data_IF_861706681346
#
_entry.id   IF_861706681346
#
_cell.length_a   1.000
_cell.length_b   1.000
_cell.length_c   1.000
_cell.angle_alpha   90.00
_cell.angle_beta   90.00
_cell.angle_gamma   90.00
#
_symmetry.space_group_name_H-M   'P 1'
#
loop_
_entity.id
_entity.type
_entity.pdbx_description
1 polymer ?
#
# COMPACT_ATOMS: atom_id res chain seq x y z
N UNK A 1 -15.28 8.49 -2.88
CA UNK A 1 -14.16 7.33 -2.64
C UNK A 1 -15.02 6.32 -1.50
N UNK A 2 -15.52 6.50 -0.50
CA UNK A 2 -16.02 5.52 0.21
C UNK A 2 -17.26 5.56 0.17
N UNK A 3 -18.03 6.28 0.02
CA UNK A 3 -19.48 6.36 -0.63
C UNK A 3 -19.27 5.47 -1.70
N UNK A 4 -19.01 5.87 -2.68
CA UNK A 4 -18.83 4.68 -4.14
C UNK A 4 -18.63 3.53 -4.38
N UNK A 5 -17.17 3.09 -3.14
CA UNK A 5 -17.31 1.59 -2.74
C UNK A 5 -17.85 0.99 -1.97
N UNK A 6 -18.84 1.58 -0.71
CA UNK A 6 -20.38 1.33 -0.11
C UNK A 6 -21.16 0.56 -0.89
N UNK A 7 -21.45 1.80 -1.78
CA UNK A 7 -22.52 0.97 -2.83
C UNK A 7 -21.83 0.00 -3.42
N UNK A 8 -21.18 -0.48 -4.00
CA UNK A 8 -20.40 -1.52 -4.45
C UNK A 8 -20.69 -2.54 -3.87
N UNK A 9 -19.90 -2.74 -2.44
CA UNK A 9 -19.80 -3.60 -1.32
C UNK A 9 -19.75 -3.20 -0.01
N UNK A 10 -21.31 -2.69 -0.02
CA UNK A 10 -21.94 -2.24 1.63
C UNK A 10 -21.36 -3.15 2.51
N UNK A 11 -21.59 -4.38 2.77
CA UNK A 11 -21.18 -5.20 3.85
C UNK A 11 -19.75 -5.40 4.14
N UNK A 12 -18.76 -5.23 3.32
CA UNK A 12 -17.59 -4.95 2.81
C UNK A 12 -16.30 -3.99 3.28
N UNK A 13 -17.19 -2.52 3.40
CA UNK A 13 -16.75 -1.24 3.20
C UNK A 13 -15.95 -1.46 4.19
N UNK A 14 -15.88 -1.71 5.31
CA UNK A 14 -15.02 -1.19 6.75
C UNK A 14 -14.03 -2.33 6.84
N UNK A 15 -14.20 -3.58 6.35
CA UNK A 15 -13.79 -4.93 6.52
C UNK A 15 -12.19 -4.35 6.62
N UNK A 16 -11.18 -3.89 6.24
CA UNK A 16 -9.71 -3.56 6.14
C UNK A 16 -9.41 -2.95 7.18
N UNK A 17 -10.97 -1.83 7.61
CA UNK A 17 -10.05 -0.86 8.81
C UNK A 17 -10.19 -1.42 9.92
N UNK A 18 -11.53 -2.70 10.24
CA UNK A 18 -11.83 -3.69 11.04
C UNK A 18 -10.83 -4.73 11.91
N UNK A 19 -10.46 -5.17 10.30
CA UNK A 19 -9.58 -6.23 10.47
C UNK A 19 -8.03 -6.56 11.07
N UNK A 20 -7.53 -4.80 10.06
CA UNK A 20 -6.06 -5.19 9.89
C UNK A 20 -5.41 -4.84 11.25
N UNK A 21 -5.65 -4.48 12.58
CA UNK A 21 -5.28 -4.86 13.48
C UNK A 21 -4.86 -5.93 14.14
N UNK A 22 -5.92 -6.91 13.60
CA UNK A 22 -6.04 -8.18 13.78
C UNK A 22 -4.88 -9.18 13.30
N UNK A 23 -4.07 -8.80 11.88
CA UNK A 23 -3.31 -9.35 11.16
C UNK A 23 -1.87 -8.63 11.46
N UNK A 24 -1.90 -7.68 11.74
CA UNK A 24 -1.01 -6.79 11.78
C UNK A 24 0.60 -7.63 12.63
N UNK A 25 0.32 -7.67 13.36
CA UNK A 25 1.88 -8.28 14.23
C UNK A 25 2.09 -9.88 13.92
N UNK A 26 0.81 -10.82 13.56
CA UNK A 26 1.18 -11.91 12.60
C UNK A 26 1.84 -11.90 11.76
N UNK A 27 1.57 -10.82 10.65
CA UNK A 27 2.31 -10.15 9.54
C UNK A 27 3.57 -9.87 9.63
N UNK A 28 4.05 -9.16 10.65
CA UNK A 28 5.89 -9.15 11.14
C UNK A 28 6.30 -10.31 11.83
N UNK A 29 5.90 -11.02 12.53
CA UNK A 29 5.92 -11.82 13.42
C UNK A 29 6.53 -12.98 12.38
N UNK A 30 5.80 -13.17 11.17
CA UNK A 30 6.32 -14.06 9.87
C UNK A 30 7.16 -13.48 8.56
N UNK A 31 6.96 -12.49 9.31
CA UNK A 31 8.43 -11.49 8.19
C UNK A 31 9.81 -12.15 8.93
N UNK A 32 9.94 -11.76 10.24
CA UNK A 32 11.09 -12.22 11.35
C UNK A 32 11.49 -13.63 10.53
N UNK A 33 10.86 -14.39 10.60
CA UNK A 33 10.89 -15.77 10.26
C UNK A 33 11.26 -16.19 9.00
N UNK A 34 10.82 -14.81 7.82
CA UNK A 34 11.09 -15.11 6.62
C UNK A 34 12.44 -15.91 5.69
N UNK A 35 13.28 -14.20 5.94
CA UNK A 35 14.68 -14.13 5.47
C UNK A 35 15.63 -13.03 6.60
N UNK A 36 16.47 -12.86 6.46
CA UNK A 36 17.48 -12.04 7.00
C UNK A 36 16.93 -10.33 6.81
N UNK A 37 16.93 -10.24 5.26
CA UNK A 37 16.53 -8.68 4.50
C UNK A 37 15.47 -8.64 5.28
N UNK A 38 14.11 -9.01 5.17
CA UNK A 38 13.00 -8.36 5.53
C UNK A 38 13.14 -8.57 7.40
N UNK A 39 14.22 -9.13 8.21
CA UNK A 39 14.18 -9.05 9.45
C UNK A 39 14.78 -8.09 9.72
N UNK A 40 15.69 -7.43 8.83
CA UNK A 40 17.11 -5.91 8.93
C UNK A 40 15.98 -4.77 8.78
N UNK A 41 15.02 -4.90 7.70
CA UNK A 41 13.82 -3.84 7.41
C UNK A 41 13.11 -3.71 9.07
N UNK A 42 12.30 -4.70 9.33
CA UNK A 42 11.56 -4.79 10.23
C UNK A 42 12.40 -4.37 11.79
N UNK A 43 13.71 -4.23 11.99
CA UNK A 43 14.19 -4.37 13.11
C UNK A 43 14.54 -2.57 12.68
N UNK A 44 14.43 -2.43 11.65
CA UNK A 44 14.91 -0.35 11.60
C UNK A 44 13.50 0.08 11.78
N UNK A 45 11.88 -0.53 12.10
CA UNK A 45 10.99 0.17 12.33
C UNK A 45 10.92 -0.17 14.09
N UNK A 46 11.84 -1.10 14.99
CA UNK A 46 11.58 -0.87 16.20
C UNK A 46 11.55 -0.04 17.25
N UNK A 47 12.19 0.97 16.82
CA UNK A 47 12.19 2.12 17.16
C UNK A 47 11.31 3.19 17.06
N UNK A 48 10.12 2.82 15.80
CA UNK A 48 9.27 3.79 15.90
C UNK A 48 7.66 3.29 16.04
N UNK A 49 6.69 4.19 16.57
CA UNK A 49 5.51 3.97 16.90
C UNK A 49 4.87 3.34 15.22
N UNK A 50 5.74 2.73 14.06
CA UNK A 50 4.55 3.12 12.85
C UNK A 50 4.85 1.30 12.36
N UNK A 51 4.38 0.22 13.25
CA UNK A 51 4.33 -1.14 13.63
C UNK A 51 3.04 -1.26 12.24
N UNK A 52 2.07 -0.42 11.94
CA UNK A 52 0.98 -0.45 10.69
C UNK A 52 1.79 -0.42 9.18
N UNK A 53 3.20 0.91 9.64
CA UNK A 53 3.58 1.06 8.33
C UNK A 53 4.76 -0.31 8.05
N UNK A 54 5.74 -0.46 8.95
CA UNK A 54 6.01 -2.26 9.50
C UNK A 54 5.83 -3.45 8.64
N UNK A 55 4.50 -3.53 9.05
CA UNK A 55 3.72 -4.75 8.80
C UNK A 55 3.06 -4.96 6.97
N UNK A 56 2.61 -3.22 6.85
CA UNK A 56 2.44 -3.55 5.18
C UNK A 56 4.21 -3.61 4.62
N UNK A 57 4.82 -2.97 4.63
CA UNK A 57 6.22 -3.33 3.84
C UNK A 57 5.98 -4.51 3.83
N UNK A 58 6.46 -5.26 4.98
CA UNK A 58 6.30 -6.86 5.28
C UNK A 58 5.56 -8.03 4.51
N UNK A 59 4.08 -7.16 3.97
CA UNK A 59 3.32 -8.14 3.36
C UNK A 59 3.60 -7.86 1.98
N UNK A 60 3.99 -6.61 1.56
CA UNK A 60 4.07 -6.42 0.52
C UNK A 60 5.60 -7.67 0.21
N UNK A 61 7.02 -7.25 0.62
CA UNK A 61 7.93 -8.21 0.57
C UNK A 61 7.95 -9.70 0.25
N UNK A 62 6.95 -10.21 1.60
CA UNK A 62 6.07 -11.84 1.22
C UNK A 62 5.60 -12.08 0.30
N UNK A 63 4.56 -11.44 0.19
CA UNK A 63 3.75 -11.79 -1.11
C UNK A 63 4.67 -11.19 -2.42
N UNK A 64 5.36 -10.51 -2.67
CA UNK A 64 5.87 -10.37 -4.03
C UNK A 64 6.50 -11.36 -4.48
N UNK A 65 6.17 -12.20 -5.48
CA UNK A 65 6.60 -13.01 -6.10
C UNK A 65 7.58 -12.40 -7.74
N UNK A 66 9.09 -12.36 -7.88
CA UNK A 66 9.39 -11.90 -8.54
C UNK A 66 9.13 -12.26 -9.91
N UNK A 67 8.23 -13.20 -10.42
CA UNK A 67 8.20 -13.27 -11.93
C UNK A 67 6.55 -13.20 -12.07
N UNK A 68 6.42 -12.64 -12.49
CA UNK A 68 4.75 -12.78 -13.25
C UNK A 68 5.08 -13.35 -14.32
N UNK A 69 4.54 -14.31 -15.04
CA UNK A 69 4.41 -15.15 -15.90
C UNK A 69 3.10 -15.45 -16.52
N UNK A 70 3.11 -13.79 -16.70
CA UNK A 70 2.25 -13.27 -17.39
C UNK A 70 2.18 -12.48 -18.81
N UNK A 71 1.88 -13.59 -20.13
CA UNK A 71 2.61 -13.46 -21.51
C UNK A 71 2.56 -12.12 -21.95
N UNK A 72 1.92 -11.18 -21.50
CA UNK A 72 2.74 -9.28 -22.15
C UNK A 72 3.70 -8.66 -21.63
N UNK A 73 4.58 -7.94 -21.91
CA UNK A 73 5.94 -7.55 -21.51
C UNK A 73 5.93 -7.31 -20.04
N UNK A 74 7.46 -8.04 -19.62
CA UNK A 74 7.67 -7.85 -18.37
C UNK A 74 8.17 -6.76 -17.96
N UNK A 75 7.77 -6.54 -16.12
CA UNK A 75 8.32 -5.64 -15.27
C UNK A 75 8.96 -6.15 -14.35
N UNK A 76 10.31 -7.00 -14.50
CA UNK A 76 10.50 -7.84 -13.02
C UNK A 76 11.09 -6.74 -11.88
N UNK A 77 10.76 -6.87 -11.10
CA UNK A 77 10.87 -6.02 -10.00
C UNK A 77 11.21 -6.87 -8.83
N UNK A 78 12.43 -6.82 -8.40
CA UNK A 78 13.10 -7.24 -7.03
C UNK A 78 11.94 -7.26 -5.69
N UNK A 79 12.04 -7.83 -4.61
CA UNK A 79 11.30 -7.53 -3.72
C UNK A 79 11.32 -6.63 -3.16
N UNK A 80 12.71 -6.06 -2.88
CA UNK A 80 12.86 -4.73 -2.57
C UNK A 80 12.38 -3.58 -3.42
N UNK A 81 12.67 -3.40 -4.83
CA UNK A 81 11.90 -2.65 -5.73
C UNK A 81 10.92 -2.07 -5.57
N UNK A 82 9.52 -3.52 -4.97
CA UNK A 82 8.28 -3.25 -5.34
C UNK A 82 8.26 -2.29 -4.07
N UNK A 83 8.47 -2.52 -2.89
CA UNK A 83 8.65 -1.88 -2.02
C UNK A 83 8.30 -0.04 -2.30
N UNK A 84 8.95 0.28 -3.47
CA UNK A 84 9.65 1.81 -3.72
C UNK A 84 8.22 2.11 -4.23
N UNK A 85 6.88 0.79 -4.96
CA UNK A 85 6.04 1.19 -5.62
C UNK A 85 4.35 1.59 -4.21
N UNK A 86 5.27 1.26 -3.03
CA UNK A 86 4.09 1.58 -2.07
C UNK A 86 3.58 2.64 -1.90
N UNK A 87 4.80 3.81 -1.68
CA UNK A 87 4.52 5.06 -1.19
C UNK A 87 5.49 5.73 -1.15
N UNK A 88 5.25 7.68 -1.50
CA UNK A 88 6.44 7.91 -2.54
C UNK A 88 6.24 8.88 -0.93
N UNK A 89 7.51 9.18 0.01
CA UNK A 89 7.72 9.96 1.34
C UNK A 89 8.55 11.03 0.53
N UNK A 90 7.98 12.38 1.28
CA UNK A 90 8.53 13.48 1.47
C UNK A 90 8.84 14.26 2.71
N UNK A 91 9.58 15.31 2.50
CA UNK A 91 10.04 15.65 3.75
C UNK A 91 8.69 16.61 3.95
N UNK A 92 7.94 16.98 5.35
CA UNK A 92 6.96 18.07 5.96
C UNK A 92 7.16 19.65 5.18
N UNK A 93 6.03 20.48 5.12
CA UNK A 93 6.70 21.61 4.50
C UNK A 93 6.76 21.35 2.66
N UNK A 94 7.03 20.12 1.87
CA UNK A 94 7.19 20.37 0.72
C UNK A 94 5.63 20.40 -0.66
N UNK A 95 6.07 21.10 -1.41
CA UNK A 95 4.39 21.62 -1.94
C UNK A 95 4.16 20.46 -2.35
N UNK A 96 2.54 19.86 -2.61
CA UNK A 96 2.33 18.54 -2.51
C UNK A 96 1.85 18.74 -4.16
N UNK A 97 1.34 19.95 -4.66
CA UNK A 97 1.10 20.09 -6.14
C UNK A 97 2.03 20.11 -7.11
N UNK A 98 3.46 20.49 -6.84
CA UNK A 98 4.32 20.23 -6.95
C UNK A 98 4.93 19.07 -7.48
N UNK A 99 5.40 18.07 -6.05
CA UNK A 99 5.23 16.75 -6.12
C UNK A 99 4.61 16.35 -7.04
N UNK A 100 3.45 16.59 -7.03
CA UNK A 100 2.37 15.77 -7.93
C UNK A 100 2.49 15.86 -9.67
N UNK A 101 2.89 17.25 -9.96
CA UNK A 101 2.78 17.76 -11.34
C UNK A 101 4.34 17.35 -11.92
N UNK A 102 5.30 17.47 -10.81
CA UNK A 102 6.84 16.72 -11.46
C UNK A 102 6.65 14.84 -11.09
N UNK A 103 5.67 14.27 -11.07
CA UNK A 103 5.64 13.43 -10.77
C UNK A 103 6.70 12.07 -11.41
N UNK A 104 7.52 11.49 -10.26
CA UNK A 104 8.70 10.38 -11.07
C UNK A 104 7.76 9.37 -11.79
N UNK A 105 8.00 9.13 -12.89
CA UNK A 105 7.40 8.31 -13.72
C UNK A 105 7.20 6.64 -13.27
N UNK A 106 8.02 6.15 -12.40
CA UNK A 106 8.11 5.10 -11.89
C UNK A 106 7.21 5.01 -10.76
N UNK A 107 6.14 5.73 -10.45
CA UNK A 107 5.12 5.65 -9.17
C UNK A 107 3.78 5.54 -10.27
N UNK A 108 3.49 4.64 -10.74
CA UNK A 108 2.35 4.30 -11.32
C UNK A 108 0.66 5.21 -10.69
N UNK A 109 -0.42 5.16 -10.69
CA UNK A 109 -1.48 5.73 -10.29
C UNK A 109 -2.04 4.42 -10.42
N UNK A 110 -2.96 4.23 -9.18
CA UNK A 110 -3.47 5.37 -7.93
C UNK A 110 -1.53 5.22 -7.12
N UNK A 111 -1.19 5.88 -6.23
CA UNK A 111 -0.06 5.59 -5.29
C UNK A 111 -0.24 6.56 -3.81
N UNK A 112 0.49 6.21 -2.98
CA UNK A 112 0.11 7.25 -1.83
C UNK A 112 1.53 8.00 -1.50
N UNK A 113 1.22 9.14 -1.03
CA UNK A 113 2.10 10.19 -1.03
C UNK A 113 1.86 10.82 0.83
N UNK A 114 3.19 10.64 1.23
CA UNK A 114 3.37 10.63 2.63
C UNK A 114 4.11 11.90 2.62
N UNK A 115 4.03 13.04 3.72
CA UNK A 115 4.67 13.42 4.36
C UNK A 115 5.25 13.31 5.58
N UNK A 116 6.34 13.87 6.03
CA UNK A 116 7.42 13.44 7.49
C UNK A 116 8.26 12.58 7.20
N UNK A 117 9.26 12.23 8.53
CA UNK A 117 10.17 11.00 8.61
C UNK A 117 9.68 9.69 7.77
N UNK A 118 10.51 9.08 7.17
CA UNK A 118 10.75 8.22 6.38
C UNK A 118 9.78 6.70 6.93
N UNK A 119 10.48 6.54 8.08
CA UNK A 119 10.06 5.50 8.80
C UNK A 119 8.59 6.08 9.74
N UNK A 120 8.25 7.30 10.45
CA UNK A 120 6.69 7.57 10.88
C UNK A 120 6.13 8.87 10.22
N UNK A 121 6.04 8.79 9.06
CA UNK A 121 5.30 9.88 8.35
C UNK A 121 3.75 10.05 8.69
N UNK A 122 3.49 11.66 8.89
CA UNK A 122 2.51 12.10 10.10
C UNK A 122 1.14 12.78 8.95
N UNK A 123 1.48 12.99 7.91
CA UNK A 123 0.52 13.37 6.38
C UNK A 123 0.51 12.53 5.45
N UNK A 124 -0.79 11.70 4.75
CA UNK A 124 -0.79 11.14 3.88
C UNK A 124 -2.17 11.89 2.89
N UNK A 125 -1.40 11.29 1.14
CA UNK A 125 -2.82 11.74 -0.10
C UNK A 125 -2.42 10.53 -0.23
N UNK A 126 -3.29 10.30 -1.67
CA UNK A 126 -3.47 9.39 -2.16
C UNK A 126 -3.17 10.01 -3.76
N UNK A 127 -2.49 9.85 -4.68
CA UNK A 127 -2.47 10.81 -5.56
C UNK A 127 -3.28 9.76 -7.06
N UNK A 128 -4.06 10.43 -7.81
CA UNK A 128 -4.79 10.01 -8.61
C UNK A 128 -4.79 10.73 -9.81
N UNK A 129 -4.59 10.56 -11.16
CA UNK A 129 -4.43 11.88 -12.10
C UNK A 129 -3.80 12.90 -11.90
N UNK A 130 -2.62 12.94 -11.52
CA UNK A 130 -1.48 13.69 -10.51
C UNK A 130 -2.52 14.91 -9.46
N UNK A 131 -4.11 14.45 -9.23
CA UNK A 131 -4.89 15.37 -8.54
C UNK A 131 -4.33 14.11 -6.95
N UNK A 132 -3.93 15.32 -6.35
CA UNK A 132 -3.63 14.96 -4.43
C UNK A 132 -5.31 14.85 -3.88
N UNK A 133 -5.39 13.56 -3.24
CA UNK A 133 -6.71 13.71 -2.67
C UNK A 133 -6.29 13.69 -1.08
N UNK A 134 -6.21 14.45 -0.10
CA UNK A 134 -6.17 14.51 1.37
C UNK A 134 -6.39 12.60 1.96
N UNK A 135 -5.76 11.88 2.36
CA UNK A 135 -5.96 10.68 3.24
C UNK A 135 -5.38 10.65 4.52
N UNK A 136 -5.23 11.99 5.19
CA UNK A 136 -5.86 12.33 6.88
C UNK A 136 -3.79 11.96 7.53
N UNK A 137 -4.05 11.61 8.38
CA UNK A 137 -2.80 11.50 9.04
C UNK A 137 -2.99 9.99 9.63
N UNK A 138 -3.56 8.75 9.48
CA UNK A 138 -3.44 7.28 9.56
C UNK A 138 -3.25 6.82 8.37
N UNK A 139 -2.10 5.88 8.15
CA UNK A 139 -1.44 5.03 7.33
C UNK A 139 -2.83 3.94 7.01
N UNK A 140 -3.03 3.67 7.77
CA UNK A 140 -4.40 2.38 7.17
C UNK A 140 -5.60 3.08 6.54
N UNK A 141 -5.99 4.22 7.05
CA UNK A 141 -6.62 5.22 6.33
C UNK A 141 -6.37 5.29 5.16
N UNK A 142 -5.46 5.81 4.90
CA UNK A 142 -4.91 6.22 3.42
C UNK A 142 -4.69 4.93 2.78
N UNK A 143 -4.41 3.86 2.86
CA UNK A 143 -4.33 2.28 2.17
C UNK A 143 -5.63 1.62 2.09
N UNK A 144 -6.62 2.39 2.46
CA UNK A 144 -7.97 2.31 2.60
C UNK A 144 -8.72 3.13 1.64
N UNK A 145 -8.42 3.73 1.38
CA UNK A 145 -8.54 5.08 0.56
C UNK A 145 -7.91 4.89 -0.59
N UNK A 146 -6.95 4.51 -1.16
CA UNK A 146 -5.99 4.22 -2.62
C UNK A 146 -6.85 2.66 -2.97
N UNK A 147 -7.22 1.65 -1.82
CA UNK A 147 -7.73 0.45 -2.54
C UNK A 147 -9.29 0.66 -3.04
N UNK A 148 -9.74 1.70 -2.12
CA UNK A 148 -11.20 1.78 -2.79
C UNK A 148 -11.36 2.27 -4.06
N UNK A 149 -10.19 3.59 -4.15
CA UNK A 149 -9.77 4.35 -5.35
C UNK A 149 -9.75 3.73 -6.87
N UNK A 150 -9.51 1.73 -6.98
CA UNK A 150 -9.27 1.39 -8.09
C UNK A 150 -10.98 1.18 -8.44
N UNK A 151 -11.81 0.78 -7.37
CA UNK A 151 -13.16 0.64 -7.75
C UNK A 151 -13.70 2.21 -8.02
N UNK A 152 -13.55 3.08 -7.28
CA UNK A 152 -14.65 4.27 -7.45
C UNK A 152 -14.18 4.64 -8.82
N UNK A 153 -12.75 5.07 -9.05
CA UNK A 153 -12.62 5.80 -9.88
C UNK A 153 -11.99 4.83 -11.45
N UNK A 154 -12.25 3.68 -11.40
CA UNK A 154 -11.24 2.61 -12.40
C UNK A 154 -9.98 2.71 -12.48
N UNK A 155 -9.22 3.33 -11.68
CA UNK A 155 -8.03 2.69 -12.03
C UNK A 155 -7.08 1.71 -11.06
N UNK A 156 -5.91 1.39 -12.24
CA UNK A 156 -4.91 0.57 -11.75
C UNK A 156 -4.05 0.23 -11.10
N UNK A 157 -3.63 -0.41 -10.02
CA UNK A 157 -2.59 -0.53 -9.52
C UNK A 157 -1.60 -0.60 -9.60
N UNK A 158 -0.50 -0.19 -9.45
CA UNK A 158 1.14 -0.58 -10.19
C UNK A 158 1.10 -2.08 -9.93
N UNK A 159 1.94 -2.51 -11.18
CA UNK A 159 1.98 -3.92 -11.77
C UNK A 159 2.80 -4.88 -10.46
N UNK A 160 3.91 -3.51 -9.78
CA UNK A 160 4.59 -4.96 -8.73
C UNK A 160 3.71 -4.59 -7.76
N UNK A 161 2.91 -4.46 -7.18
CA UNK A 161 1.84 -4.51 -6.08
C UNK A 161 0.67 -5.48 -5.99
N UNK A 162 0.42 -5.65 -7.30
CA UNK A 162 -0.39 -6.41 -7.49
C UNK A 162 -1.33 -7.55 -6.64
N UNK A 163 -0.02 -8.38 -6.06
CA UNK A 163 -0.70 -9.54 -5.26
C UNK A 163 -1.13 -9.70 -4.08
N UNK A 164 -0.16 -7.95 -3.35
CA UNK A 164 -0.34 -7.10 -2.27
C UNK A 164 -1.87 -6.81 -2.53
N UNK A 165 -2.26 -6.24 -3.07
CA UNK A 165 -3.74 -5.55 -3.64
C UNK A 165 -4.85 -6.44 -3.65
N UNK A 166 -4.63 -7.79 -4.64
CA UNK A 166 -5.35 -8.59 -4.35
C UNK A 166 -5.07 -9.54 -3.08
N UNK A 167 -4.40 -10.00 -2.36
CA UNK A 167 -4.44 -10.80 -1.07
C UNK A 167 -5.25 -9.59 -0.15
N UNK A 168 -5.54 -8.44 -0.44
CA UNK A 168 -6.47 -7.59 0.14
C UNK A 168 -7.69 -7.80 0.00
N UNK A 169 -7.89 -7.52 -0.96
CA UNK A 169 -9.04 -7.66 -1.74
C UNK A 169 -9.64 -9.24 -1.14
N UNK A 170 -8.83 -10.23 -1.30
CA UNK A 170 -9.91 -11.62 -1.13
C UNK A 170 -9.86 -11.81 0.57
N UNK A 171 -8.43 -11.34 1.61
CA UNK A 171 -8.76 -11.62 2.56
C UNK A 171 -9.28 -10.80 3.54
N UNK A 172 -8.55 -9.50 3.56
CA UNK A 172 -9.37 -8.75 4.10
C UNK A 172 -10.66 -7.86 4.04
N UNK A 173 -10.90 -7.53 2.88
CA UNK A 173 -11.56 -6.80 2.60
C UNK A 173 -13.13 -7.74 2.23
N UNK A 174 -12.51 -9.06 0.88
CA UNK A 174 -13.41 -10.26 1.36
C UNK A 174 -14.76 -9.78 0.08
N UNK A 175 -13.51 -9.27 -1.19
CA UNK A 175 -14.45 -8.13 -2.31
C UNK A 175 -14.33 -9.52 -3.73
N UNK A 176 -13.41 -10.35 -3.74
CA UNK A 176 -12.90 -11.25 -4.33
C UNK A 176 -12.77 -12.53 -3.87
N UNK A 177 -12.86 -13.39 -4.22
CA UNK A 177 -12.49 -14.90 -4.15
C UNK A 177 -10.83 -15.09 -4.04
N UNK A 178 -11.02 -16.03 -2.53
CA UNK A 178 -9.39 -16.23 -2.77
C UNK A 178 -9.04 -16.97 -3.47
N UNK A 179 -7.87 -16.92 -3.82
CA UNK A 179 -6.84 -17.78 -4.72
C UNK A 179 -6.88 -18.77 -4.30
N UNK A 180 -7.64 -20.02 -4.56
CA UNK A 180 -7.21 -21.20 -4.03
C UNK A 180 -5.48 -22.05 -4.17
#
# INVERSE_FOLDING_TARGET
>A
INEEFRLMFAESSDNFITKWAGYRDRVIEVGKKTSPAIANMIDAFEETDSKDMCALYTLIYILHRSVTMLKQKQQSTSRAGALLYFLQNKPLGTSIDATTAGKDEKYVQPYILSLGPALNPSQFFIVVDRIPIPAGTNLIQAVDRLFKAHYAFNVHYALALLQFWEFLAAFLYGVIPAIQ
#
